data_IF_205577766610
#
_entry.id   IF_205577766610
#
_cell.length_a   1.000
_cell.length_b   1.000
_cell.length_c   1.000
_cell.angle_alpha   90.00
_cell.angle_beta   90.00
_cell.angle_gamma   90.00
#
_symmetry.space_group_name_H-M   'P 1'
#
loop_
_entity.id
_entity.type
_entity.pdbx_description
1 polymer ?
#
# COMPACT_ATOMS: atom_id res chain seq x y z
N UNK A 1 -16.85 61.28 54.53
CA UNK A 1 -17.89 60.51 53.69
C UNK A 1 -19.24 61.49 52.85
N UNK A 2 -18.73 61.54 51.45
CA UNK A 2 -19.73 62.94 50.69
C UNK A 2 -20.95 61.61 50.18
N UNK A 3 -21.92 62.61 50.71
CA UNK A 3 -23.49 61.90 50.29
C UNK A 3 -24.02 62.48 49.69
N UNK A 4 -24.18 62.07 47.98
CA UNK A 4 -25.12 62.97 47.11
C UNK A 4 -26.11 62.53 46.79
N UNK A 5 -27.18 63.58 46.80
CA UNK A 5 -28.81 63.34 46.25
C UNK A 5 -28.05 63.93 44.97
N UNK A 6 -29.48 62.31 43.95
CA UNK A 6 -29.49 62.79 42.11
C UNK A 6 -30.75 62.87 41.96
N UNK A 7 -30.95 63.92 41.14
CA UNK A 7 -32.02 64.05 40.51
C UNK A 7 -32.23 63.52 38.77
N UNK A 8 -33.23 63.42 37.98
CA UNK A 8 -33.42 63.13 36.63
C UNK A 8 -33.72 64.96 36.46
N UNK A 9 -33.33 65.50 35.16
CA UNK A 9 -33.93 66.45 34.91
C UNK A 9 -35.22 66.72 34.40
N UNK A 10 -35.96 65.81 34.63
CA UNK A 10 -37.25 65.82 34.26
C UNK A 10 -37.90 65.05 35.47
N UNK A 11 -37.40 64.92 36.62
CA UNK A 11 -38.25 64.60 37.95
C UNK A 11 -37.66 65.83 39.30
N UNK A 12 -38.62 66.24 39.54
CA UNK A 12 -38.36 67.01 40.81
C UNK A 12 -38.55 66.22 42.37
N UNK A 13 -38.11 64.88 41.97
CA UNK A 13 -38.11 63.70 43.33
C UNK A 13 -36.67 63.69 43.39
N UNK A 14 -35.86 64.05 44.73
CA UNK A 14 -34.09 63.73 44.58
C UNK A 14 -34.57 62.45 45.27
N UNK A 15 -33.55 61.66 44.58
CA UNK A 15 -33.34 60.14 44.82
C UNK A 15 -31.70 60.35 45.85
N UNK A 16 -31.63 59.75 47.35
CA UNK A 16 -30.73 59.84 47.86
C UNK A 16 -30.81 59.82 49.45
N UNK A 17 -29.68 59.69 50.29
CA UNK A 17 -28.08 59.83 50.04
C UNK A 17 -27.31 58.44 49.73
N UNK A 18 -26.48 58.84 48.30
CA UNK A 18 -26.25 57.85 47.67
C UNK A 18 -24.41 58.12 48.41
N UNK A 19 -23.77 56.83 48.36
CA UNK A 19 -22.45 57.02 48.40
C UNK A 19 -21.62 57.11 47.28
N UNK A 20 -20.39 57.84 46.66
CA UNK A 20 -19.75 57.90 45.58
C UNK A 20 -19.70 56.31 44.19
N UNK A 21 -19.85 55.19 45.33
CA UNK A 21 -19.65 53.63 44.64
C UNK A 21 -21.26 53.28 44.19
N UNK A 22 -22.14 53.99 44.78
CA UNK A 22 -23.26 53.73 44.69
C UNK A 22 -23.88 54.29 43.44
N UNK A 23 -23.17 55.95 43.08
CA UNK A 23 -23.36 56.55 42.22
C UNK A 23 -22.89 56.24 40.83
N UNK A 24 -21.30 55.65 40.90
CA UNK A 24 -20.60 55.12 40.04
C UNK A 24 -21.57 53.32 39.20
N UNK A 25 -21.93 52.83 40.21
CA UNK A 25 -22.82 51.70 39.94
C UNK A 25 -23.90 52.27 39.32
N UNK A 26 -24.75 53.16 39.48
CA UNK A 26 -26.28 53.57 38.82
C UNK A 26 -25.59 54.30 37.41
N UNK A 27 -24.36 54.80 37.18
CA UNK A 27 -23.95 55.67 36.42
C UNK A 27 -23.41 54.40 34.77
N UNK A 28 -22.85 53.06 35.64
CA UNK A 28 -22.44 51.93 34.66
C UNK A 28 -23.80 51.47 34.42
N UNK A 29 -24.75 51.06 35.08
CA UNK A 29 -26.57 50.98 34.76
C UNK A 29 -27.44 51.40 33.85
N UNK A 30 -26.36 52.43 33.43
CA UNK A 30 -27.33 53.79 32.05
C UNK A 30 -28.43 54.39 33.04
N UNK A 31 -28.32 54.58 34.73
CA UNK A 31 -29.55 55.09 35.55
C UNK A 31 -29.51 56.35 36.11
N UNK A 32 -28.01 56.98 35.44
CA UNK A 32 -27.43 58.54 35.84
C UNK A 32 -26.39 58.76 34.31
N UNK A 33 -27.20 59.22 33.93
CA UNK A 33 -26.50 59.91 32.76
C UNK A 33 -25.57 61.82 32.90
N UNK A 34 -25.12 61.98 32.22
CA UNK A 34 -24.14 62.94 32.22
C UNK A 34 -25.15 64.55 32.79
N UNK A 35 -26.49 64.31 32.34
CA UNK A 35 -27.25 65.23 32.12
C UNK A 35 -28.02 65.62 33.71
N UNK A 36 -27.91 64.01 34.35
CA UNK A 36 -28.60 63.96 35.80
C UNK A 36 -27.67 65.00 36.56
N UNK A 37 -28.51 65.34 37.32
CA UNK A 37 -28.27 66.61 38.15
C UNK A 37 -27.83 65.83 39.49
N UNK A 38 -26.78 66.75 40.34
CA UNK A 38 -26.66 66.26 42.02
C UNK A 38 -26.88 67.48 42.33
N UNK A 39 -26.95 67.68 43.79
CA UNK A 39 -26.98 68.56 44.83
C UNK A 39 -25.49 68.84 45.26
N UNK A 40 -25.28 70.24 44.82
CA UNK A 40 -24.15 70.79 45.58
C UNK A 40 -24.22 71.26 46.98
N UNK A 41 -23.72 70.81 47.92
CA UNK A 41 -23.73 71.49 49.31
C UNK A 41 -23.27 72.76 49.67
N UNK A 42 -22.34 73.48 48.52
CA UNK A 42 -21.53 74.36 48.50
C UNK A 42 -22.48 75.18 47.77
N UNK A 43 -22.58 75.33 46.94
CA UNK A 43 -24.34 76.58 46.28
C UNK A 43 -25.46 76.65 46.59
N UNK A 44 -25.68 75.51 47.31
CA UNK A 44 -27.27 74.56 47.44
C UNK A 44 -28.14 75.13 46.62
N UNK A 45 -27.53 74.00 45.04
CA UNK A 45 -28.08 74.67 43.66
C UNK A 45 -27.96 72.82 43.33
N UNK A 46 -28.99 73.27 42.00
CA UNK A 46 -28.88 71.06 41.48
C UNK A 46 -27.50 71.50 40.42
N UNK A 47 -27.17 70.90 40.42
CA UNK A 47 -25.60 71.47 38.91
C UNK A 47 -25.67 70.13 38.43
N UNK A 48 -25.39 70.09 37.08
CA UNK A 48 -25.68 68.89 36.50
C UNK A 48 -24.28 68.10 36.64
N UNK A 49 -23.90 67.11 36.46
CA UNK A 49 -22.71 65.80 36.60
C UNK A 49 -21.47 66.40 35.81
N UNK A 50 -22.24 67.03 33.95
CA UNK A 50 -21.71 67.11 33.19
C UNK A 50 -20.72 68.78 33.38
N UNK A 51 -21.41 69.98 34.11
CA UNK A 51 -20.74 70.56 34.60
C UNK A 51 -19.76 70.76 36.13
N UNK A 52 -19.32 69.60 36.21
CA UNK A 52 -18.55 68.93 37.63
C UNK A 52 -17.34 68.64 36.85
N UNK A 53 -16.36 69.01 36.64
CA UNK A 53 -14.93 68.04 35.57
C UNK A 53 -14.61 66.91 36.32
N UNK A 54 -14.34 67.47 37.95
CA UNK A 54 -14.13 66.15 38.96
C UNK A 54 -15.21 64.81 38.41
N UNK A 55 -16.06 65.47 39.07
CA UNK A 55 -17.28 64.16 39.14
C UNK A 55 -17.80 63.59 37.14
N UNK A 56 -17.18 64.25 36.58
CA UNK A 56 -17.49 64.10 35.57
C UNK A 56 -16.30 62.80 35.20
N UNK A 57 -15.00 62.96 35.38
CA UNK A 57 -14.33 62.02 35.43
C UNK A 57 -13.98 61.15 35.86
N UNK A 58 -14.58 60.83 36.90
CA UNK A 58 -14.78 60.31 38.00
C UNK A 58 -16.03 59.05 37.55
N UNK A 59 -17.25 59.27 37.34
CA UNK A 59 -18.59 58.79 36.79
C UNK A 59 -18.03 57.97 35.45
N UNK A 60 -17.46 58.86 34.13
CA UNK A 60 -17.25 58.59 32.96
C UNK A 60 -16.25 58.93 32.60
N UNK A 61 -14.78 57.84 32.61
CA UNK A 61 -13.88 57.77 32.31
C UNK A 61 -13.56 57.86 30.73
N UNK A 62 -13.04 58.48 29.77
CA UNK A 62 -12.66 58.36 28.47
C UNK A 62 -12.60 56.98 27.86
N UNK A 63 -13.04 56.28 27.26
CA UNK A 63 -12.38 54.24 27.29
C UNK A 63 -11.26 54.68 25.84
N UNK A 64 -10.32 54.17 26.31
CA UNK A 64 -9.12 54.60 25.85
C UNK A 64 -8.94 52.88 25.80
N UNK A 65 -9.38 52.90 23.75
CA UNK A 65 -9.11 51.83 23.29
C UNK A 65 -8.12 50.88 22.92
N UNK A 66 -8.01 50.07 24.02
CA UNK A 66 -6.59 49.14 24.34
C UNK A 66 -6.76 48.31 23.00
N UNK A 67 -5.80 48.73 22.21
CA UNK A 67 -5.09 47.63 20.58
C UNK A 67 -4.46 46.39 21.48
N UNK A 68 -5.07 45.28 21.44
CA UNK A 68 -4.12 44.17 21.73
C UNK A 68 -3.06 43.75 20.47
N UNK A 69 -1.52 44.18 21.15
CA UNK A 69 -0.72 43.51 19.73
C UNK A 69 -1.10 42.06 19.56
N UNK A 70 -1.12 42.09 17.92
CA UNK A 70 -1.01 40.61 17.26
C UNK A 70 -0.42 39.66 18.36
N UNK A 71 -0.44 38.54 18.20
CA UNK A 71 -0.13 37.22 18.45
C UNK A 71 1.48 36.71 18.31
N UNK A 72 2.57 37.44 18.85
CA UNK A 72 4.01 36.89 18.67
C UNK A 72 3.69 35.14 18.71
N UNK A 73 4.18 35.16 16.85
CA UNK A 73 4.48 33.63 16.64
C UNK A 73 5.12 33.13 17.59
N UNK A 74 5.52 33.03 18.72
CA UNK A 74 6.71 31.84 19.47
C UNK A 74 6.93 30.85 18.98
N UNK A 75 8.18 30.62 17.96
CA UNK A 75 8.24 29.30 17.31
C UNK A 75 9.08 28.13 18.69
N UNK A 76 8.09 27.41 19.05
CA UNK A 76 8.35 26.60 19.92
C UNK A 76 9.91 25.64 19.52
N UNK A 77 10.49 25.45 19.99
CA UNK A 77 11.74 24.70 19.86
C UNK A 77 11.44 22.63 19.69
N UNK A 78 10.32 22.44 20.41
CA UNK A 78 9.35 21.49 20.34
C UNK A 78 8.69 21.66 19.04
N UNK A 79 8.63 21.89 17.66
CA UNK A 79 8.55 21.40 16.16
C UNK A 79 8.70 20.03 16.09
N UNK A 80 8.19 18.87 16.50
CA UNK A 80 7.88 17.88 15.75
C UNK A 80 7.56 18.19 14.11
N UNK A 81 9.19 18.15 13.66
CA UNK A 81 8.58 18.58 11.66
C UNK A 81 8.03 16.62 11.21
N UNK A 82 7.32 16.68 11.15
CA UNK A 82 6.70 15.47 10.92
C UNK A 82 7.02 15.07 9.62
N UNK A 83 8.02 14.70 9.27
CA UNK A 83 9.30 14.61 7.89
C UNK A 83 8.41 13.46 7.02
N UNK A 84 7.43 12.69 7.43
CA UNK A 84 6.64 11.97 6.66
C UNK A 84 6.21 12.22 5.48
N UNK A 85 6.40 11.41 4.04
CA UNK A 85 5.66 12.00 3.07
C UNK A 85 3.93 12.13 3.51
N UNK A 86 3.40 12.98 2.34
CA UNK A 86 1.93 12.82 2.62
C UNK A 86 1.30 11.35 2.36
N UNK A 87 0.53 10.56 3.61
CA UNK A 87 0.11 9.40 3.12
C UNK A 87 -0.66 9.17 2.19
N UNK A 88 -0.43 8.70 0.82
CA UNK A 88 -1.06 8.12 -0.07
C UNK A 88 -2.14 7.33 -0.31
N UNK A 89 -3.13 7.06 -0.98
CA UNK A 89 -3.72 6.07 -1.22
C UNK A 89 -3.27 5.00 -1.23
N UNK A 90 -2.27 4.64 -2.17
CA UNK A 90 -1.35 3.23 -2.43
C UNK A 90 -0.95 2.96 -0.95
N UNK A 91 -0.18 3.82 0.30
CA UNK A 91 0.08 3.61 1.25
C UNK A 91 -1.37 3.49 2.50
N UNK A 92 -2.24 3.64 2.02
CA UNK A 92 -3.79 3.26 2.56
C UNK A 92 -3.55 1.76 2.44
N UNK A 93 -3.60 1.58 1.11
CA UNK A 93 -4.11 0.14 0.45
C UNK A 93 -2.99 -0.73 1.00
N UNK A 94 -1.70 -0.13 0.68
CA UNK A 94 -0.64 -1.11 1.27
C UNK A 94 -0.87 -1.55 2.74
N UNK A 95 -0.91 -0.22 3.44
CA UNK A 95 -1.67 -0.43 5.06
C UNK A 95 -2.50 -1.83 5.46
N UNK A 96 -3.68 -1.79 4.34
CA UNK A 96 -4.79 -2.86 4.52
C UNK A 96 -4.37 -4.28 3.87
N UNK A 97 -3.29 -4.44 3.21
CA UNK A 97 -2.69 -5.49 2.81
C UNK A 97 -1.81 -6.20 3.65
N UNK A 98 -1.45 -5.30 4.46
CA UNK A 98 -0.21 -5.86 5.43
C UNK A 98 1.42 -5.81 4.51
N UNK A 99 1.06 -4.67 3.40
CA UNK A 99 2.27 -4.72 2.76
C UNK A 99 3.08 -3.26 3.04
N UNK A 100 3.13 -2.90 4.16
CA UNK A 100 3.93 -1.53 4.67
C UNK A 100 5.41 -1.70 4.64
N UNK A 101 6.15 -0.69 4.83
CA UNK A 101 7.83 -0.93 5.04
C UNK A 101 8.12 -1.74 6.49
N UNK A 102 7.04 -1.84 7.25
CA UNK A 102 7.29 -2.76 8.40
C UNK A 102 6.30 -3.64 8.51
N UNK A 103 6.01 -4.28 7.06
CA UNK A 103 5.11 -5.32 7.50
C UNK A 103 5.48 -6.62 6.52
N UNK A 104 6.30 -5.62 5.34
CA UNK A 104 6.63 -6.83 4.11
C UNK A 104 7.09 -7.76 4.65
N UNK A 105 8.10 -8.20 6.34
CA UNK A 105 8.56 -9.12 6.40
C UNK A 105 7.26 -10.70 6.98
N UNK A 106 6.65 -9.63 7.36
CA UNK A 106 5.34 -10.43 7.75
C UNK A 106 4.26 -11.17 6.66
N UNK A 107 4.69 -11.06 5.61
CA UNK A 107 3.78 -11.56 4.16
C UNK A 107 3.98 -13.19 4.66
N UNK A 108 2.54 -13.72 4.26
CA UNK A 108 2.13 -14.86 4.05
C UNK A 108 3.18 -15.63 3.25
N UNK A 109 4.35 -16.65 3.94
CA UNK A 109 4.67 -17.22 2.91
C UNK A 109 4.32 -18.15 2.18
N UNK A 110 3.07 -18.71 2.00
CA UNK A 110 2.06 -19.12 0.90
C UNK A 110 1.66 -18.63 -0.27
N UNK A 111 1.72 -17.33 -0.49
CA UNK A 111 1.97 -16.05 -1.49
C UNK A 111 2.98 -16.32 -2.32
N UNK A 112 3.92 -16.27 -1.49
CA UNK A 112 5.57 -16.47 -1.93
C UNK A 112 5.61 -18.31 -2.85
N UNK A 113 5.35 -19.14 -2.42
CA UNK A 113 5.39 -20.69 -2.17
C UNK A 113 4.54 -20.85 -3.64
N UNK A 114 3.29 -20.05 -3.78
CA UNK A 114 2.71 -19.87 -5.13
C UNK A 114 2.63 -19.49 -6.25
N UNK A 115 3.79 -18.26 -6.00
CA UNK A 115 4.68 -17.63 -7.10
C UNK A 115 5.33 -18.42 -7.57
N UNK A 116 6.47 -18.94 -6.64
CA UNK A 116 7.36 -20.07 -6.88
C UNK A 116 7.04 -21.11 -7.77
N UNK A 117 5.82 -21.39 -7.35
CA UNK A 117 5.13 -22.87 -7.92
C UNK A 117 4.21 -22.33 -9.37
N UNK A 118 4.06 -21.35 -9.27
CA UNK A 118 3.45 -21.07 -10.87
C UNK A 118 4.45 -20.74 -11.71
N UNK A 119 5.66 -20.21 -11.60
CA UNK A 119 6.98 -20.30 -12.25
C UNK A 119 6.98 -21.78 -12.59
N UNK A 120 7.46 -22.74 -11.86
CA UNK A 120 8.21 -24.39 -11.74
C UNK A 120 6.45 -25.09 -13.04
N UNK A 121 5.39 -24.31 -12.66
CA UNK A 121 4.88 -24.78 -13.96
C UNK A 121 4.81 -24.12 -15.44
N UNK A 122 5.00 -22.89 -15.30
CA UNK A 122 5.72 -22.59 -17.03
C UNK A 122 6.42 -23.40 -17.27
N UNK A 123 8.03 -22.92 -16.63
CA UNK A 123 8.45 -23.92 -16.81
C UNK A 123 8.45 -25.20 -17.11
N UNK A 124 7.66 -26.30 -16.76
CA UNK A 124 7.81 -27.76 -17.10
C UNK A 124 6.77 -27.26 -18.51
N UNK A 125 5.66 -26.55 -18.62
CA UNK A 125 5.54 -26.37 -19.90
C UNK A 125 6.09 -25.92 -21.13
N UNK A 126 7.02 -25.30 -20.72
CA UNK A 126 8.21 -24.63 -21.82
C UNK A 126 9.20 -26.27 -21.85
N UNK A 127 9.53 -26.77 -21.43
CA UNK A 127 10.40 -27.93 -21.00
C UNK A 127 9.24 -28.83 -22.20
N UNK A 128 8.18 -29.39 -21.61
CA UNK A 128 7.73 -30.57 -22.36
C UNK A 128 7.62 -30.28 -24.24
N UNK A 129 7.34 -28.78 -24.04
CA UNK A 129 6.85 -28.27 -25.39
C UNK A 129 8.18 -28.18 -26.48
N UNK A 130 9.27 -28.03 -25.62
CA UNK A 130 11.19 -28.40 -26.36
C UNK A 130 10.85 -29.50 -26.74
N UNK A 131 10.50 -30.47 -25.45
CA UNK A 131 11.04 -31.58 -25.63
C UNK A 131 10.04 -32.30 -26.63
N UNK A 132 9.08 -32.09 -27.13
CA UNK A 132 7.94 -32.55 -28.31
C UNK A 132 8.71 -32.28 -29.52
N UNK A 133 9.03 -30.96 -29.61
CA UNK A 133 9.76 -30.56 -30.65
C UNK A 133 10.27 -31.20 -30.84
N UNK A 134 11.49 -31.72 -30.18
CA UNK A 134 12.74 -32.20 -30.35
C UNK A 134 12.43 -33.84 -30.67
N UNK A 135 11.45 -34.12 -30.07
CA UNK A 135 11.39 -35.59 -30.47
C UNK A 135 10.10 -35.77 -31.43
N UNK A 136 9.53 -34.84 -31.90
CA UNK A 136 8.86 -34.73 -33.19
C UNK A 136 9.29 -34.43 -34.59
N UNK A 137 10.07 -33.15 -34.41
CA UNK A 137 10.78 -32.19 -36.12
C UNK A 137 11.29 -33.59 -36.52
N UNK A 138 11.95 -34.31 -35.90
CA UNK A 138 12.79 -35.02 -36.96
C UNK A 138 12.48 -36.27 -38.10
N UNK A 139 11.05 -36.26 -37.40
CA UNK A 139 9.95 -37.60 -38.12
C UNK A 139 8.83 -36.95 -38.43
N UNK A 140 8.91 -35.75 -39.41
CA UNK A 140 7.64 -35.13 -39.73
C UNK A 140 6.89 -35.67 -40.83
N UNK A 141 7.75 -36.33 -41.80
CA UNK A 141 7.61 -37.10 -42.15
C UNK A 141 6.67 -38.09 -42.30
N UNK A 142 7.09 -38.78 -41.11
CA UNK A 142 5.94 -39.80 -40.59
C UNK A 142 4.62 -39.36 -40.02
N UNK A 143 4.43 -38.26 -39.10
CA UNK A 143 3.42 -37.68 -38.61
C UNK A 143 2.29 -37.16 -40.16
N UNK A 144 2.87 -36.50 -40.93
CA UNK A 144 2.35 -36.00 -42.21
C UNK A 144 2.01 -37.51 -42.77
N UNK A 145 2.32 -38.57 -42.81
CA UNK A 145 2.08 -39.83 -43.37
C UNK A 145 0.42 -40.18 -42.92
N UNK A 146 0.20 -39.60 -41.74
CA UNK A 146 -0.90 -39.79 -41.02
C UNK A 146 -1.13 -41.36 -41.45
N UNK A 147 -0.20 -42.79 -41.20
CA UNK A 147 -0.15 -43.64 -41.05
C UNK A 147 0.26 -44.12 -39.57
N UNK A 148 -1.65 -45.07 -39.17
CA UNK A 148 -0.56 -45.53 -37.48
C UNK A 148 0.32 -46.43 -37.91
N UNK A 149 0.70 -47.13 -38.65
CA UNK A 149 1.59 -48.64 -38.59
C UNK A 149 3.39 -47.91 -38.64
N UNK A 150 3.39 -46.78 -39.20
CA UNK A 150 4.58 -46.14 -39.26
C UNK A 150 4.77 -45.20 -38.22
N UNK A 151 3.83 -44.92 -37.44
CA UNK A 151 3.58 -43.50 -35.78
C UNK A 151 4.27 -44.70 -35.32
N UNK A 152 3.48 -45.90 -35.31
CA UNK A 152 3.99 -46.48 -34.17
C UNK A 152 5.48 -47.29 -34.10
N UNK A 153 6.31 -47.12 -35.16
CA UNK A 153 7.47 -47.77 -35.75
C UNK A 153 8.33 -46.53 -35.12
N UNK A 154 7.78 -45.35 -34.68
CA UNK A 154 8.37 -44.38 -34.36
C UNK A 154 8.41 -43.92 -32.94
N UNK A 155 9.23 -44.44 -32.10
CA UNK A 155 8.73 -44.14 -30.62
C UNK A 155 8.43 -42.88 -29.94
N UNK A 156 9.71 -42.39 -30.37
CA UNK A 156 9.72 -41.19 -29.95
C UNK A 156 8.77 -39.48 -30.72
N UNK A 157 7.98 -39.45 -31.80
CA UNK A 157 6.89 -39.50 -31.72
C UNK A 157 5.73 -39.88 -30.94
N UNK A 158 5.87 -40.64 -29.99
CA UNK A 158 4.66 -41.20 -29.42
C UNK A 158 4.69 -40.37 -28.17
N UNK A 159 6.27 -40.30 -27.75
CA UNK A 159 5.99 -38.94 -26.90
C UNK A 159 6.50 -37.56 -26.89
N UNK A 160 6.68 -37.24 -27.89
CA UNK A 160 6.27 -35.80 -28.22
C UNK A 160 5.25 -35.43 -28.11
N UNK A 161 3.98 -36.76 -29.06
CA UNK A 161 2.68 -36.17 -28.62
C UNK A 161 2.03 -36.07 -27.31
N UNK A 162 2.53 -37.17 -26.45
CA UNK A 162 2.14 -37.17 -24.90
C UNK A 162 2.89 -36.06 -24.54
N UNK A 163 3.70 -35.33 -24.43
CA UNK A 163 4.26 -34.04 -24.14
C UNK A 163 3.85 -32.76 -24.48
N UNK A 164 3.41 -32.97 -25.77
CA UNK A 164 2.32 -31.67 -25.85
C UNK A 164 1.01 -32.10 -24.94
N UNK A 165 0.36 -33.19 -24.68
CA UNK A 165 -0.89 -33.30 -24.28
C UNK A 165 -0.77 -32.77 -22.88
N UNK A 166 0.32 -33.42 -21.82
CA UNK A 166 0.89 -33.17 -20.96
C UNK A 166 1.01 -31.40 -20.69
N UNK A 167 1.47 -30.65 -22.07
CA UNK A 167 1.73 -29.45 -21.23
C UNK A 167 0.23 -28.53 -21.68
N UNK A 168 -0.55 -29.08 -22.29
CA UNK A 168 -1.79 -28.38 -22.64
C UNK A 168 -2.36 -28.50 -21.38
N UNK A 169 -2.48 -29.64 -20.76
CA UNK A 169 -3.57 -30.01 -19.48
C UNK A 169 -2.87 -29.10 -18.67
N UNK A 170 -1.37 -28.71 -18.53
CA UNK A 170 -0.89 -28.09 -17.33
C UNK A 170 -1.35 -26.60 -18.09
N UNK A 171 -1.27 -26.01 -19.07
CA UNK A 171 -1.26 -24.51 -19.17
C UNK A 171 -2.40 -24.40 -18.71
N UNK A 172 -3.61 -24.87 -19.09
CA UNK A 172 -4.92 -25.28 -18.27
C UNK A 172 -5.24 -24.77 -17.19
N UNK A 173 -4.08 -25.24 -15.91
CA UNK A 173 -4.38 -25.34 -15.26
C UNK A 173 -4.49 -26.52 -13.93
N UNK A 174 -4.24 -27.78 -15.11
CA UNK A 174 -4.51 -29.05 -14.39
C UNK A 174 -3.20 -29.48 -13.78
N UNK A 175 -3.32 -28.81 -12.49
CA UNK A 175 -1.88 -29.40 -11.26
C UNK A 175 -1.56 -30.98 -10.65
N UNK A 176 -3.32 -31.69 -10.77
CA UNK A 176 -3.25 -33.24 -10.81
C UNK A 176 -2.12 -33.95 -11.42
N UNK A 177 -2.21 -33.45 -12.77
CA UNK A 177 -1.37 -33.94 -13.67
C UNK A 177 -0.08 -34.53 -13.18
N UNK A 178 0.47 -33.52 -12.34
CA UNK A 178 2.17 -33.80 -12.07
C UNK A 178 2.88 -34.97 -11.78
N UNK A 179 2.37 -36.17 -11.32
CA UNK A 179 2.06 -37.50 -11.23
C UNK A 179 2.71 -38.10 -12.39
N UNK A 180 2.14 -37.56 -13.37
CA UNK A 180 2.37 -38.23 -14.92
C UNK A 180 3.44 -37.48 -15.71
N UNK A 181 3.51 -35.79 -15.26
CA UNK A 181 4.68 -35.31 -15.93
C UNK A 181 5.83 -35.63 -15.03
N UNK A 182 5.92 -35.88 -13.71
CA UNK A 182 6.87 -36.94 -12.93
C UNK A 182 7.36 -38.12 -13.45
N UNK A 183 6.44 -39.13 -13.98
CA UNK A 183 6.79 -40.54 -14.80
C UNK A 183 7.24 -40.09 -15.75
N UNK A 184 6.45 -38.84 -16.48
CA UNK A 184 7.34 -39.09 -18.22
C UNK A 184 8.67 -38.14 -18.19
N UNK A 185 9.48 -38.10 -17.07
CA UNK A 185 10.24 -37.30 -16.87
C UNK A 185 10.87 -38.73 -16.34
N UNK A 186 10.82 -39.57 -15.28
CA UNK A 186 11.22 -40.73 -15.13
C UNK A 186 11.81 -41.70 -16.60
N UNK A 187 10.63 -42.01 -16.94
CA UNK A 187 10.49 -42.84 -18.32
C UNK A 187 11.24 -42.12 -19.26
N UNK A 188 11.23 -40.79 -19.65
CA UNK A 188 12.14 -40.67 -20.92
C UNK A 188 13.84 -40.67 -20.60
N UNK A 189 14.50 -40.50 -18.71
CA UNK A 189 15.23 -41.12 -18.48
C UNK A 189 15.74 -41.99 -18.60
N UNK A 190 14.82 -43.15 -18.69
CA UNK A 190 14.80 -44.80 -18.72
C UNK A 190 15.14 -45.11 -19.55
N UNK A 191 14.82 -44.41 -20.82
CA UNK A 191 14.15 -45.15 -22.38
C UNK A 191 15.22 -44.39 -22.76
N UNK A 192 15.34 -43.20 -23.35
CA UNK A 192 16.20 -42.42 -24.09
C UNK A 192 17.78 -42.46 -23.53
N UNK A 193 17.59 -42.50 -21.89
CA UNK A 193 19.31 -42.66 -21.44
C UNK A 193 19.50 -43.75 -21.50
N UNK A 194 18.56 -45.33 -21.44
CA UNK A 194 19.48 -46.70 -21.89
C UNK A 194 19.67 -46.38 -23.02
N UNK A 195 19.38 -46.17 -24.11
CA UNK A 195 20.09 -46.06 -25.71
C UNK A 195 21.20 -44.81 -25.86
N UNK A 196 20.74 -43.82 -24.96
CA UNK A 196 22.42 -43.35 -24.69
C UNK A 196 23.43 -43.46 -24.31
N UNK A 197 23.46 -44.64 -23.39
CA UNK A 197 24.00 -45.40 -22.91
C UNK A 197 24.76 -46.59 -23.79
N UNK A 198 23.50 -47.40 -24.25
CA UNK A 198 24.43 -48.42 -25.11
C UNK A 198 25.16 -47.68 -26.37
N UNK A 199 24.92 -46.44 -26.65
CA UNK A 199 25.28 -45.84 -27.91
C UNK A 199 26.56 -45.24 -27.43
N UNK A 200 27.19 -45.50 -26.44
CA UNK A 200 28.32 -44.72 -25.99
C UNK A 200 28.25 -43.00 -26.52
N UNK A 201 26.86 -42.34 -25.54
CA UNK A 201 26.65 -41.15 -26.05
C UNK A 201 26.62 -40.14 -24.55
N UNK A 202 27.63 -40.48 -23.75
CA UNK A 202 27.77 -39.82 -22.22
C UNK A 202 27.25 -38.22 -22.00
N UNK A 203 27.43 -37.09 -23.61
CA UNK A 203 27.13 -36.35 -23.51
C UNK A 203 25.25 -36.23 -23.54
N UNK A 204 24.73 -36.70 -24.61
CA UNK A 204 23.21 -36.17 -24.75
C UNK A 204 22.38 -36.86 -23.26
N UNK A 205 23.39 -38.54 -22.96
CA UNK A 205 23.15 -39.08 -21.54
C UNK A 205 22.86 -37.59 -20.34
N UNK A 206 24.00 -37.12 -20.41
CA UNK A 206 24.03 -35.76 -19.28
C UNK A 206 22.99 -34.58 -19.36
N UNK A 207 22.81 -34.27 -20.89
CA UNK A 207 21.58 -33.74 -21.50
C UNK A 207 20.28 -34.17 -21.02
N UNK A 208 20.18 -35.32 -21.29
CA UNK A 208 19.36 -35.49 -20.93
C UNK A 208 18.48 -35.97 -19.22
N UNK A 209 19.92 -36.37 -18.32
CA UNK A 209 19.71 -36.69 -16.80
C UNK A 209 19.26 -35.11 -16.48
N UNK A 210 19.92 -34.06 -16.97
CA UNK A 210 19.62 -32.44 -16.34
C UNK A 210 18.24 -32.29 -17.15
N UNK A 211 17.82 -32.16 -18.44
CA UNK A 211 16.66 -32.06 -18.78
C UNK A 211 15.48 -32.87 -17.57
N UNK A 212 15.40 -34.39 -17.74
CA UNK A 212 14.56 -34.67 -16.80
C UNK A 212 14.31 -34.48 -15.71
N UNK A 213 15.86 -34.10 -15.01
CA UNK A 213 16.09 -33.55 -13.68
C UNK A 213 14.99 -32.42 -13.34
N UNK A 214 15.37 -30.71 -14.62
CA UNK A 214 14.76 -30.11 -14.03
C UNK A 214 13.10 -30.19 -14.19
N UNK A 215 13.10 -31.52 -15.53
CA UNK A 215 11.21 -31.01 -15.45
C UNK A 215 10.84 -32.04 -13.98
N UNK A 216 11.34 -32.57 -13.46
CA UNK A 216 10.66 -33.35 -12.29
C UNK A 216 11.16 -32.57 -11.33
N UNK A 217 11.68 -31.31 -10.71
CA UNK A 217 12.39 -30.70 -9.92
C UNK A 217 11.50 -29.54 -9.91
N UNK A 218 11.04 -29.09 -11.37
CA UNK A 218 10.46 -27.70 -11.64
C UNK A 218 8.37 -28.25 -10.87
N UNK A 219 7.96 -29.73 -10.42
CA UNK A 219 7.08 -29.88 -10.64
C UNK A 219 6.54 -29.90 -8.70
N UNK A 220 8.24 -29.82 -7.74
CA UNK A 220 8.22 -30.28 -6.64
C UNK A 220 8.46 -29.01 -5.60
N UNK A 221 9.45 -28.10 -6.24
CA UNK A 221 9.78 -27.11 -5.62
C UNK A 221 9.11 -25.97 -5.66
N UNK A 222 8.63 -25.29 -4.37
CA UNK A 222 7.86 -24.61 -4.17
C UNK A 222 8.76 -23.22 -3.44
N UNK A 223 9.96 -23.07 -3.39
CA UNK A 223 10.60 -21.96 -3.53
C UNK A 223 11.75 -21.41 -5.08
N UNK A 224 11.62 -20.20 -4.89
CA UNK A 224 12.45 -19.43 -6.10
C UNK A 224 13.58 -20.00 -6.43
N UNK A 225 14.52 -20.52 -5.63
CA UNK A 225 16.19 -20.74 -6.11
C UNK A 225 16.41 -21.94 -6.59
N UNK A 226 15.72 -22.60 -5.53
CA UNK A 226 15.93 -24.34 -6.70
C UNK A 226 14.43 -24.53 -7.65
N UNK A 227 13.37 -23.88 -7.99
CA UNK A 227 12.24 -23.71 -9.49
C UNK A 227 13.46 -22.82 -10.28
N UNK A 228 14.06 -21.80 -10.35
CA UNK A 228 15.11 -21.31 -11.17
C UNK A 228 16.06 -21.98 -11.51
N UNK A 229 16.57 -22.91 -10.82
CA UNK A 229 17.64 -23.63 -11.10
C UNK A 229 17.37 -25.18 -12.02
N UNK A 230 15.95 -25.40 -11.16
CA UNK A 230 15.35 -26.63 -11.92
C UNK A 230 15.45 -26.13 -13.35
N UNK A 231 14.48 -24.90 -13.31
CA UNK A 231 14.00 -24.68 -14.90
C UNK A 231 15.23 -24.41 -15.97
N UNK A 232 16.32 -23.88 -15.29
CA UNK A 232 17.63 -23.61 -16.03
C UNK A 232 18.06 -25.16 -16.76
N UNK A 233 17.91 -25.93 -15.70
CA UNK A 233 18.65 -27.41 -15.67
C UNK A 233 17.84 -27.85 -17.35
N UNK A 234 16.32 -27.68 -16.95
CA UNK A 234 15.42 -28.96 -17.77
C UNK A 234 15.54 -27.85 -19.08
N UNK A 235 15.53 -26.55 -19.38
CA UNK A 235 15.74 -26.24 -20.58
C UNK A 235 16.84 -26.16 -21.25
N UNK A 236 17.66 -25.76 -20.25
CA UNK A 236 18.78 -25.63 -20.76
C UNK A 236 19.32 -27.65 -21.32
N UNK A 237 18.82 -28.53 -20.89
CA UNK A 237 19.33 -29.59 -20.74
C UNK A 237 18.28 -30.23 -21.93
N UNK A 238 16.85 -30.07 -21.44
CA UNK A 238 15.89 -30.48 -23.03
C UNK A 238 16.12 -29.81 -24.19
N UNK A 239 16.45 -28.81 -24.20
CA UNK A 239 16.80 -27.54 -25.33
C UNK A 239 17.78 -27.76 -26.14
N UNK A 240 19.23 -28.28 -25.34
CA UNK A 240 20.37 -28.73 -26.06
C UNK A 240 20.56 -30.15 -26.61
N UNK A 241 19.36 -30.80 -26.25
CA UNK A 241 19.29 -32.27 -26.83
C UNK A 241 18.18 -32.17 -28.21
N UNK A 242 17.19 -31.82 -28.17
CA UNK A 242 16.45 -31.32 -29.19
C UNK A 242 17.06 -30.57 -29.75
N UNK A 243 18.33 -29.29 -30.08
CA UNK A 243 18.65 -28.82 -30.37
C UNK A 243 19.97 -29.86 -31.67
N UNK A 244 20.22 -30.68 -30.68
CA UNK A 244 21.53 -31.93 -30.99
C UNK A 244 20.26 -33.12 -32.03
N UNK A 245 18.76 -33.70 -31.71
CA UNK A 245 18.61 -33.95 -32.45
C UNK A 245 17.83 -33.72 -33.98
N UNK A 246 17.37 -31.98 -33.75
CA UNK A 246 17.25 -31.54 -35.26
C UNK A 246 18.16 -31.18 -36.18
N UNK A 247 19.90 -31.36 -35.80
CA UNK A 247 20.85 -30.69 -36.46
C UNK A 247 21.26 -31.92 -37.00
N UNK A 248 21.27 -33.51 -36.57
CA UNK A 248 21.86 -34.45 -37.10
C UNK A 248 20.95 -35.01 -38.12
#
# INVERSE_FOLDING_TARGET
>A
MEELYIRNPTETEARGPYNLEKVTSLAEAGQVTADTLFYDTTTEQWVAISANEHLKSLLFPEKRKLTVRAKQKLETLNQEKDTRPPITVDDMLAAAEGRTADTKDKQDPAEAMARAANLGRWSAIAILLVSAAGEVLPSTDVVMSMDPAKIIAHPLVIFGALDLALAVLLALGVVSIYPFVRFRAALGLGFLGFIFWTHGQPASLALLCAGSAGLYLSTVFVSYVPVIIAAVAGLGGIGLLAWKFIST
#
